data_IF_831380226197
#
_entry.id   IF_831380226197
#
_cell.length_a   1.000
_cell.length_b   1.000
_cell.length_c   1.000
_cell.angle_alpha   90.00
_cell.angle_beta   90.00
_cell.angle_gamma   90.00
#
_symmetry.space_group_name_H-M   'P 1'
#
loop_
_entity.id
_entity.type
_entity.pdbx_description
1 polymer ?
#
# COMPACT_ATOMS: atom_id res chain seq x y z
N UNK A 1 -22.91 -14.81 20.08
CA UNK A 1 -21.79 -13.63 20.34
C UNK A 1 -22.25 -12.89 19.21
N UNK A 2 -22.49 -11.26 19.54
CA UNK A 2 -22.63 -10.24 18.93
C UNK A 2 -21.61 -9.89 18.30
N UNK A 3 -21.33 -9.70 17.61
CA UNK A 3 -20.14 -8.93 16.63
C UNK A 3 -20.67 -7.35 16.52
N UNK A 4 -19.95 -6.79 17.11
CA UNK A 4 -20.29 -5.30 17.34
C UNK A 4 -19.35 -4.59 15.69
N UNK A 5 -20.04 -3.69 14.96
CA UNK A 5 -19.58 -2.89 13.74
C UNK A 5 -19.12 -2.17 13.86
N UNK A 6 -18.48 -1.10 13.42
CA UNK A 6 -18.27 0.11 13.63
C UNK A 6 -19.13 1.11 12.85
N UNK A 7 -19.34 1.93 12.41
CA UNK A 7 -20.12 3.25 12.27
C UNK A 7 -20.02 2.79 10.37
N UNK A 8 -18.76 1.79 9.94
CA UNK A 8 -18.91 1.54 8.75
C UNK A 8 -19.33 0.09 7.95
N UNK A 9 -19.75 -0.44 8.85
CA UNK A 9 -20.03 -1.88 8.78
C UNK A 9 -19.20 -2.83 9.01
N UNK A 10 -17.89 -2.47 9.62
CA UNK A 10 -17.10 -3.71 9.88
C UNK A 10 -16.72 -3.85 11.45
N UNK A 11 -16.49 -4.96 11.74
CA UNK A 11 -16.14 -5.76 13.01
C UNK A 11 -15.06 -4.97 13.76
N UNK A 12 -15.16 -4.40 15.22
CA UNK A 12 -14.72 -3.76 15.90
C UNK A 12 -13.65 -3.90 16.16
N UNK A 13 -13.10 -5.21 15.95
CA UNK A 13 -11.80 -6.20 15.99
C UNK A 13 -10.81 -5.98 14.97
N UNK A 14 -11.50 -4.86 13.86
CA UNK A 14 -10.95 -4.44 12.22
C UNK A 14 -11.00 -2.89 12.50
N UNK A 15 -10.32 -2.28 13.56
CA UNK A 15 -9.55 -0.76 13.44
C UNK A 15 -8.49 -1.47 12.14
N UNK A 16 -8.42 -0.39 11.34
CA UNK A 16 -7.43 -0.84 10.36
C UNK A 16 -6.25 -1.18 10.94
N UNK A 17 -5.61 -2.01 10.63
CA UNK A 17 -3.93 -2.48 10.77
C UNK A 17 -2.95 -1.98 10.26
N UNK A 18 -2.58 -1.34 10.52
CA UNK A 18 -1.62 -0.15 9.82
C UNK A 18 -0.77 -0.81 9.10
N UNK A 19 0.18 -0.89 7.44
CA UNK A 19 0.47 -1.69 7.43
C UNK A 19 1.69 -1.51 7.05
N UNK A 20 2.43 -1.52 8.54
CA UNK A 20 3.59 -1.45 8.80
C UNK A 20 5.40 -1.25 7.60
N UNK A 21 5.03 -2.58 6.67
CA UNK A 21 5.83 -2.79 5.57
C UNK A 21 5.56 -2.15 4.64
N UNK A 22 4.61 -1.69 4.51
CA UNK A 22 3.94 -0.56 3.62
C UNK A 22 4.60 0.79 3.92
N UNK A 23 4.47 0.94 4.96
CA UNK A 23 5.30 1.99 5.56
C UNK A 23 6.51 2.35 5.23
N UNK A 24 7.00 1.31 5.39
CA UNK A 24 8.80 1.25 5.28
C UNK A 24 9.09 1.46 4.08
N UNK A 25 8.51 0.59 2.70
CA UNK A 25 8.44 0.51 1.87
C UNK A 25 8.33 1.97 1.00
N UNK A 26 7.33 3.04 1.45
CA UNK A 26 7.10 3.95 1.12
C UNK A 26 8.18 5.07 1.12
N UNK A 27 8.69 4.78 2.57
CA UNK A 27 9.45 5.70 3.82
C UNK A 27 11.10 5.42 2.91
N UNK A 28 11.33 4.11 2.29
CA UNK A 28 12.78 4.11 1.51
C UNK A 28 12.72 4.31 -0.01
N UNK A 29 11.14 4.55 -0.12
CA UNK A 29 11.18 5.05 -1.89
C UNK A 29 11.42 6.69 -2.04
N UNK A 30 10.32 7.35 -1.44
CA UNK A 30 10.92 8.73 -0.71
C UNK A 30 12.43 8.84 -0.59
N UNK A 31 12.92 8.84 0.62
CA UNK A 31 13.70 9.22 1.00
C UNK A 31 15.24 8.08 0.24
N UNK A 32 15.03 7.62 -0.42
CA UNK A 32 16.45 6.79 -1.12
C UNK A 32 16.58 7.91 -2.38
N UNK A 33 15.86 8.47 -2.87
CA UNK A 33 15.66 9.55 -4.08
C UNK A 33 15.56 11.70 -3.60
N UNK A 34 14.92 11.25 -2.34
CA UNK A 34 14.39 12.83 -2.25
C UNK A 34 14.30 13.14 -0.74
N UNK A 35 14.20 14.34 -0.13
CA UNK A 35 13.23 14.51 1.31
C UNK A 35 12.06 14.74 1.15
N UNK A 36 11.34 15.08 2.25
CA UNK A 36 9.95 15.21 2.44
C UNK A 36 9.60 16.30 1.59
N UNK A 37 10.12 17.45 2.05
CA UNK A 37 10.20 18.60 1.34
C UNK A 37 9.98 19.00 0.12
N UNK A 38 11.19 17.94 -0.60
CA UNK A 38 11.07 17.91 -2.21
C UNK A 38 9.92 16.92 -2.60
N UNK A 39 9.41 16.08 -1.59
CA UNK A 39 8.24 15.46 -2.21
C UNK A 39 6.75 15.96 -2.19
N UNK A 40 6.74 16.98 -0.94
CA UNK A 40 6.05 17.66 -1.10
C UNK A 40 5.56 19.11 -2.25
N UNK A 41 7.05 19.22 -2.53
CA UNK A 41 6.53 20.56 -3.68
C UNK A 41 6.29 19.27 -5.27
N UNK A 42 7.10 18.11 -5.00
CA UNK A 42 6.78 17.95 -6.94
C UNK A 42 5.41 17.01 -6.67
N UNK A 43 4.82 16.47 -5.55
CA UNK A 43 3.70 15.86 -5.38
C UNK A 43 2.25 16.54 -4.95
N UNK A 44 2.55 17.55 -4.19
CA UNK A 44 1.19 18.10 -3.58
C UNK A 44 0.91 17.43 -2.40
N UNK A 45 1.62 16.44 -1.69
CA UNK A 45 1.35 15.84 -0.87
C UNK A 45 1.85 16.55 0.51
N UNK A 46 0.75 17.11 1.36
CA UNK A 46 1.33 17.92 2.64
C UNK A 46 2.53 17.24 3.09
N UNK A 47 3.39 17.35 3.63
CA UNK A 47 4.73 16.91 4.25
C UNK A 47 4.54 16.39 5.55
N UNK A 48 3.56 16.57 6.48
CA UNK A 48 2.95 16.01 7.64
C UNK A 48 2.26 14.86 7.44
N UNK A 49 1.37 14.88 6.24
CA UNK A 49 1.06 13.57 6.20
C UNK A 49 2.12 12.41 5.05
N UNK A 50 3.14 13.07 4.34
CA UNK A 50 4.01 11.96 4.05
C UNK A 50 4.75 11.23 5.33
N UNK A 51 4.63 12.17 6.32
CA UNK A 51 5.43 12.09 7.94
C UNK A 51 4.86 10.41 8.59
N UNK A 52 3.27 11.22 8.28
CA UNK A 52 2.61 9.96 9.17
C UNK A 52 2.43 8.80 8.34
N UNK A 53 2.71 8.84 7.34
CA UNK A 53 2.61 7.62 6.19
C UNK A 53 3.81 6.80 6.42
N UNK A 54 5.10 7.59 6.32
CA UNK A 54 6.52 6.83 6.71
C UNK A 54 6.72 6.84 7.66
N UNK A 55 5.85 6.96 8.87
CA UNK A 55 6.09 6.23 9.84
C UNK A 55 4.53 5.25 10.77
N UNK A 56 3.79 5.01 10.04
CA UNK A 56 3.24 4.16 9.90
C UNK A 56 1.65 4.55 11.09
N UNK A 57 1.84 6.04 11.15
CA UNK A 57 0.44 6.33 12.01
C UNK A 57 -0.45 6.71 11.16
N UNK A 58 -0.60 6.48 9.93
CA UNK A 58 -1.62 6.08 8.82
C UNK A 58 -1.38 5.51 7.42
N UNK A 59 -2.53 4.86 6.77
CA UNK A 59 -2.21 4.13 5.97
C UNK A 59 -2.29 5.01 4.27
N UNK A 60 -1.74 4.89 3.46
CA UNK A 60 -1.51 5.92 2.12
C UNK A 60 -2.75 5.54 1.72
N UNK A 61 -3.24 6.29 0.77
CA UNK A 61 -4.22 6.91 0.13
C UNK A 61 -3.71 6.28 -1.84
N UNK A 62 -4.47 5.28 -2.42
CA UNK A 62 -3.96 5.22 -3.58
C UNK A 62 -3.45 5.95 -4.12
N UNK A 63 -4.44 7.18 -4.63
CA UNK A 63 -4.26 8.06 -5.45
C UNK A 63 -2.63 8.76 -4.79
N UNK A 64 -2.31 8.96 -3.46
CA UNK A 64 -1.07 9.30 -2.77
C UNK A 64 0.01 8.33 -3.18
N UNK A 65 -0.19 6.78 -3.21
CA UNK A 65 1.10 5.49 -3.97
C UNK A 65 1.28 6.32 -5.28
N UNK A 66 0.50 6.39 -6.28
CA UNK A 66 0.14 6.79 -7.41
C UNK A 66 1.16 7.90 -7.86
N UNK A 67 1.16 9.12 -6.91
CA UNK A 67 1.92 10.58 -7.08
C UNK A 67 3.65 9.63 -6.58
N UNK A 68 3.64 9.00 -5.53
CA UNK A 68 4.56 9.13 -5.06
C UNK A 68 5.79 7.87 -5.90
N UNK A 69 5.15 6.70 -6.30
CA UNK A 69 5.67 5.73 -7.81
C UNK A 69 6.18 6.65 -8.47
N UNK A 70 5.19 7.60 -9.07
CA UNK A 70 5.59 7.80 -10.45
C UNK A 70 7.15 9.36 -9.98
N UNK A 71 7.22 10.05 -8.79
CA UNK A 71 7.98 11.07 -8.89
C UNK A 71 9.05 9.96 -8.45
N UNK A 72 8.97 9.10 -7.51
CA UNK A 72 9.80 8.06 -7.08
C UNK A 72 10.56 7.29 -8.31
N UNK A 73 9.96 7.30 -9.42
CA UNK A 73 10.39 6.30 -10.36
C UNK A 73 9.95 4.85 -9.87
N UNK A 74 9.38 4.94 -8.62
CA UNK A 74 9.30 3.19 -8.08
C UNK A 74 7.64 2.64 -8.54
N UNK A 75 7.95 1.59 -8.71
CA UNK A 75 6.97 0.23 -9.21
C UNK A 75 6.03 0.59 -7.94
N UNK A 76 4.76 0.91 -8.28
CA UNK A 76 3.27 0.80 -7.39
C UNK A 76 3.15 0.03 -6.69
N UNK A 77 3.05 -1.39 -7.55
CA UNK A 77 3.06 -2.78 -7.11
C UNK A 77 3.97 -3.18 -5.85
N UNK A 78 5.53 -2.65 -5.95
CA UNK A 78 6.47 -2.34 -4.80
C UNK A 78 6.02 -1.87 -3.94
N UNK A 79 5.16 -0.34 -3.63
CA UNK A 79 4.52 0.44 -2.73
C UNK A 79 3.88 -0.52 -2.11
N UNK A 80 2.76 -0.89 -2.82
CA UNK A 80 1.27 -1.76 -2.50
C UNK A 80 1.71 -2.71 -1.46
N UNK A 81 2.32 -3.75 -2.36
CA UNK A 81 2.80 -5.09 -2.15
C UNK A 81 4.30 -5.49 -1.61
N UNK A 82 5.10 -4.86 -2.38
CA UNK A 82 6.23 -5.72 -2.17
C UNK A 82 6.77 -6.02 -3.17
N UNK A 83 7.65 -6.81 -3.20
CA UNK A 83 8.77 -7.39 -4.25
C UNK A 83 8.89 -9.00 -4.34
N UNK A 84 8.50 -9.10 -3.05
CA UNK A 84 8.81 -10.81 -3.02
C UNK A 84 7.35 -11.76 -3.01
N UNK A 85 7.35 -12.52 -3.77
CA UNK A 85 5.73 -13.29 -3.82
C UNK A 85 5.46 -13.69 -2.79
N UNK A 86 6.08 -14.04 -1.24
CA UNK A 86 5.50 -13.61 0.12
C UNK A 86 4.66 -12.34 -0.07
N UNK A 87 5.18 -11.26 0.32
CA UNK A 87 4.99 -9.74 0.12
C UNK A 87 3.68 -9.47 -0.39
N UNK A 88 3.51 -10.57 -1.80
CA UNK A 88 2.63 -9.80 -2.32
C UNK A 88 1.15 -10.83 -1.99
N UNK A 89 1.59 -11.89 -1.47
CA UNK A 89 0.37 -12.79 -1.14
C UNK A 89 0.26 -12.35 0.11
N UNK A 90 0.78 -12.11 1.50
CA UNK A 90 0.19 -11.46 2.38
C UNK A 90 -0.12 -10.14 1.96
N UNK A 91 -0.11 -9.40 1.56
CA UNK A 91 -0.84 -7.63 1.35
C UNK A 91 -1.87 -8.19 0.19
N UNK A 92 -1.91 -9.47 -0.50
CA UNK A 92 -3.10 -9.49 -1.30
C UNK A 92 -4.23 -9.82 -0.46
N UNK A 93 -3.88 -11.02 0.36
CA UNK A 93 -4.32 -12.02 1.67
C UNK A 93 -5.37 -10.81 2.23
N UNK A 94 -4.23 -9.87 3.05
CA UNK A 94 -4.89 -8.51 3.26
C UNK A 94 -6.29 -7.69 2.94
N UNK A 95 -6.26 -7.75 1.77
CA UNK A 95 -6.82 -6.87 0.62
C UNK A 95 -7.99 -7.44 0.77
N UNK A 96 -8.09 -9.14 0.47
CA UNK A 96 -8.75 -9.57 0.15
C UNK A 96 -9.47 -10.47 0.59
N UNK A 97 -9.43 -11.07 1.65
CA UNK A 97 -9.98 -11.49 3.39
C UNK A 97 -11.10 -11.48 3.64
N UNK A 98 -11.40 -9.73 3.02
CA UNK A 98 -12.33 -9.84 3.99
C UNK A 98 -13.45 -9.75 2.96
N UNK A 99 -13.35 -10.90 1.83
CA UNK A 99 -14.83 -11.04 0.75
C UNK A 99 -14.91 -12.69 0.24
N UNK A 100 -13.32 -13.07 0.15
CA UNK A 100 -13.09 -14.80 -0.74
C UNK A 100 -11.17 -14.76 -0.88
N UNK A 101 -11.14 -15.72 -0.17
CA UNK A 101 -9.96 -16.36 -0.57
C UNK A 101 -9.37 -16.30 -1.68
N UNK A 102 -10.21 -17.14 -2.50
CA UNK A 102 -10.33 -17.86 -4.04
C UNK A 102 -10.03 -16.23 -4.97
N UNK A 103 -10.64 -15.25 -4.62
CA UNK A 103 -10.53 -13.95 -5.14
C UNK A 103 -8.88 -13.26 -5.00
N UNK A 104 -8.80 -13.59 -3.94
CA UNK A 104 -7.48 -13.15 -3.18
C UNK A 104 -6.30 -13.67 -3.70
N UNK A 105 -6.53 -15.21 -4.18
CA UNK A 105 -5.36 -15.59 -5.43
C UNK A 105 -5.42 -15.72 -6.52
N UNK A 106 -6.87 -15.27 -7.04
CA UNK A 106 -7.08 -14.42 -8.47
C UNK A 106 -6.41 -13.34 -8.59
N UNK A 107 -6.62 -12.45 -7.63
CA UNK A 107 -5.50 -11.06 -7.86
C UNK A 107 -4.47 -11.28 -7.92
N UNK A 108 -4.23 -12.16 -6.83
CA UNK A 108 -2.29 -12.32 -6.65
C UNK A 108 -1.70 -12.94 -8.02
N UNK A 109 -2.81 -13.79 -8.74
CA UNK A 109 -1.98 -14.52 -10.05
C UNK A 109 -2.06 -13.62 -11.00
N UNK A 110 -3.09 -12.60 -10.94
CA UNK A 110 -3.38 -11.41 -12.13
C UNK A 110 -2.20 -10.35 -12.12
N UNK A 111 -1.87 -10.14 -10.69
CA UNK A 111 -1.21 -9.12 -10.61
C UNK A 111 0.40 -9.50 -10.86
N UNK A 112 0.71 -10.89 -10.28
CA UNK A 112 1.82 -11.26 -10.47
C UNK A 112 2.52 -11.55 -12.12
N UNK A 113 0.94 -12.10 -12.82
CA UNK A 113 1.52 -12.17 -14.01
C UNK A 113 1.37 -10.65 -14.79
N UNK A 114 0.89 -10.11 -14.39
CA UNK A 114 1.04 -8.78 -15.08
C UNK A 114 2.40 -7.98 -15.06
N UNK A 115 3.01 -8.51 -14.02
CA UNK A 115 4.29 -7.23 -13.50
C UNK A 115 5.13 -8.03 -14.59
N UNK A 116 5.37 -9.71 -14.94
CA UNK A 116 6.24 -10.34 -15.89
C UNK A 116 5.62 -10.30 -16.98
N UNK A 117 5.26 -9.69 -17.57
CA UNK A 117 4.92 -9.37 -18.95
C UNK A 117 5.61 -8.44 -19.74
N UNK A 118 6.60 -8.67 -20.12
CA UNK A 118 7.71 -8.32 -21.15
C UNK A 118 6.79 -7.26 -22.12
N UNK A 119 6.97 -6.19 -21.93
CA UNK A 119 6.83 -4.91 -23.13
C UNK A 119 7.37 -5.19 -24.03
N UNK A 120 7.02 -6.42 -25.03
CA UNK A 120 7.83 -6.15 -26.94
C UNK A 120 6.45 -4.72 -27.44
#
# INVERSE_FOLDING_TARGET
MSNNFNSNGYPEEMAEDIDLQRAERIKKAILGKFTYERMEELSGINIGTLKRIANAQRDAKISELEKIAEITQTDIFELIFGSSSSDIYDSSKRFFETRSKDAAQAAHFIIYNLRTLDDE
#
